data_IF_095788870369
#
_entry.id   IF_095788870369
#
_cell.length_a   1.000
_cell.length_b   1.000
_cell.length_c   1.000
_cell.angle_alpha   90.00
_cell.angle_beta   90.00
_cell.angle_gamma   90.00
#
_symmetry.space_group_name_H-M   'P 1'
#
loop_
_entity.id
_entity.type
_entity.pdbx_description
1 polymer ?
#
# COMPACT_ATOMS: atom_id res chain seq x y z
N UNK A 1 17.13 5.37 -6.52
CA UNK A 1 15.93 4.18 -5.93
C UNK A 1 15.85 3.00 -7.12
N UNK A 2 16.70 2.11 -6.72
CA UNK A 2 16.53 0.87 -7.61
C UNK A 2 15.36 0.41 -6.91
N UNK A 3 14.86 -0.19 -8.32
CA UNK A 3 13.68 -0.92 -8.48
C UNK A 3 13.62 -2.34 -9.09
N UNK A 4 13.79 -3.42 -8.01
CA UNK A 4 13.74 -4.45 -8.33
C UNK A 4 12.30 -5.75 -8.75
N UNK A 5 12.03 -5.84 -10.07
CA UNK A 5 10.64 -6.63 -10.44
C UNK A 5 11.01 -7.77 -10.17
N UNK A 6 9.79 -8.18 -9.68
CA UNK A 6 9.67 -9.50 -8.88
C UNK A 6 10.44 -9.98 -7.71
N UNK A 7 11.34 -9.12 -6.69
CA UNK A 7 11.52 -9.15 -5.57
C UNK A 7 10.51 -8.56 -4.57
N UNK A 8 9.08 -8.63 -4.78
CA UNK A 8 8.03 -7.93 -4.17
C UNK A 8 7.92 -8.49 -2.76
N UNK A 9 8.44 -7.97 -1.94
CA UNK A 9 8.37 -8.49 -0.63
C UNK A 9 7.66 -7.19 -0.07
N UNK A 10 6.80 -8.00 1.06
CA UNK A 10 5.63 -7.26 1.77
C UNK A 10 4.75 -8.15 2.71
N UNK A 11 4.33 -7.29 3.82
CA UNK A 11 4.04 -8.43 5.24
C UNK A 11 2.85 -9.72 4.73
N UNK A 12 2.13 -8.67 3.62
CA UNK A 12 1.15 -9.55 2.75
C UNK A 12 1.46 -10.64 2.01
N UNK A 13 1.38 -11.64 1.17
CA UNK A 13 2.21 -12.29 -0.20
C UNK A 13 0.67 -11.72 -1.15
N UNK A 14 1.61 -11.84 -2.33
CA UNK A 14 0.95 -11.48 -3.55
C UNK A 14 -0.47 -12.34 -3.70
N UNK A 15 -1.56 -11.92 -4.15
CA UNK A 15 -2.76 -12.56 -4.13
C UNK A 15 -3.36 -12.60 -3.17
N UNK A 16 -2.79 -12.01 -2.10
CA UNK A 16 -3.72 -11.63 -1.05
C UNK A 16 -4.87 -10.54 -1.27
N UNK A 17 -6.06 -10.88 -0.32
CA UNK A 17 -7.09 -10.08 -0.72
C UNK A 17 -7.29 -8.74 0.53
N UNK A 18 -7.67 -7.68 -0.07
CA UNK A 18 -7.59 -7.21 0.92
C UNK A 18 -9.29 -6.00 0.77
N UNK A 19 -9.34 -5.15 1.69
CA UNK A 19 -10.67 -4.12 1.88
C UNK A 19 -9.80 -2.78 1.90
N UNK A 20 -10.18 -1.82 1.28
CA UNK A 20 -9.60 -0.52 1.53
C UNK A 20 -10.57 0.62 3.04
N UNK A 21 -9.85 0.47 3.87
CA UNK A 21 -10.49 1.27 5.26
C UNK A 21 -10.45 2.65 5.32
N UNK A 22 -9.15 3.32 4.43
CA UNK A 22 -8.97 4.80 4.48
C UNK A 22 -8.99 5.42 3.74
N UNK A 23 -10.01 5.99 2.87
CA UNK A 23 -9.78 7.03 1.87
C UNK A 23 -9.56 8.80 2.21
N UNK A 24 -8.77 9.11 1.41
CA UNK A 24 -8.14 10.28 1.44
C UNK A 24 -8.87 11.39 -0.03
N UNK A 25 -8.91 12.64 0.22
CA UNK A 25 -9.10 13.46 -1.10
C UNK A 25 -8.47 13.08 -2.52
N UNK A 26 -8.74 12.91 -3.28
CA UNK A 26 -8.22 12.59 -4.58
C UNK A 26 -7.88 11.11 -5.03
N UNK A 27 -8.63 10.16 -4.56
CA UNK A 27 -8.82 8.45 -4.06
C UNK A 27 -9.78 8.12 -4.99
N UNK A 28 -8.90 7.13 -6.15
CA UNK A 28 -10.36 7.12 -7.33
C UNK A 28 -11.24 5.63 -6.61
N UNK A 29 -10.38 4.67 -5.64
CA UNK A 29 -11.37 3.56 -5.04
C UNK A 29 -12.09 4.23 -3.54
N UNK A 30 -13.17 3.93 -3.39
CA UNK A 30 -14.00 4.25 -1.74
C UNK A 30 -13.40 3.33 -0.42
N UNK A 31 -13.71 3.61 0.24
CA UNK A 31 -13.90 2.63 1.60
C UNK A 31 -14.63 1.25 1.49
N UNK A 32 -13.93 0.43 1.81
CA UNK A 32 -14.96 -0.64 1.58
C UNK A 32 -14.70 -1.36 0.06
N UNK A 33 -14.01 -1.01 -0.83
CA UNK A 33 -13.54 -1.35 -2.03
C UNK A 33 -12.73 -2.82 -1.56
N UNK A 34 -12.79 -3.69 -2.54
CA UNK A 34 -12.18 -4.78 -2.48
C UNK A 34 -11.15 -5.09 -3.66
N UNK A 35 -10.23 -5.19 -3.60
CA UNK A 35 -8.97 -5.74 -4.41
C UNK A 35 -7.42 -6.68 -3.73
N UNK A 36 -6.84 -7.41 -4.93
CA UNK A 36 -6.23 -8.06 -4.80
C UNK A 36 -4.70 -7.00 -4.92
N UNK A 37 -3.66 -7.92 -4.22
CA UNK A 37 -2.30 -7.66 -4.22
C UNK A 37 -1.32 -7.75 -5.61
N UNK A 38 -0.72 -7.22 -6.16
CA UNK A 38 -0.09 -8.10 -7.10
C UNK A 38 1.34 -7.38 -6.88
N UNK A 39 2.16 -6.64 -6.40
CA UNK A 39 3.44 -6.53 -6.26
C UNK A 39 3.31 -5.21 -4.86
N UNK A 40 4.64 -5.78 -3.73
CA UNK A 40 4.72 -4.65 -2.72
C UNK A 40 6.10 -4.34 -2.89
N UNK A 41 6.13 -3.16 -2.02
CA UNK A 41 7.79 -2.97 -1.44
C UNK A 41 7.49 -2.75 0.40
N UNK A 42 8.69 -3.38 0.81
CA UNK A 42 8.67 -3.52 1.91
C UNK A 42 9.02 -5.12 2.54
N UNK A 43 8.66 -4.97 3.74
CA UNK A 43 8.61 -4.14 4.75
C UNK A 43 10.14 -3.30 4.92
N UNK A 44 9.39 -2.13 5.33
CA UNK A 44 11.08 -1.34 5.10
C UNK A 44 11.23 -1.85 6.89
N UNK A 45 12.85 -1.49 6.84
CA UNK A 45 13.51 -1.81 8.47
C UNK A 45 13.20 -0.55 8.78
N UNK A 46 12.62 -0.45 10.06
CA UNK A 46 12.44 0.65 11.42
C UNK A 46 13.60 1.57 11.23
N UNK A 47 14.49 1.80 10.59
CA UNK A 47 15.84 2.61 10.64
C UNK A 47 15.38 3.85 9.29
N UNK A 48 15.07 2.91 8.26
CA UNK A 48 14.36 3.28 7.11
C UNK A 48 13.08 4.33 7.06
N UNK A 49 12.15 3.44 7.81
CA UNK A 49 10.99 4.17 8.03
C UNK A 49 11.28 5.07 8.64
N UNK A 50 12.17 5.45 9.85
CA UNK A 50 12.45 6.73 10.50
C UNK A 50 13.02 7.49 9.62
N UNK A 51 13.82 7.43 9.01
CA UNK A 51 14.29 7.95 7.98
C UNK A 51 13.28 9.30 6.81
N UNK A 52 11.92 8.54 6.64
CA UNK A 52 10.58 8.65 5.72
C UNK A 52 10.06 9.50 6.70
N UNK A 53 9.41 10.00 8.03
CA UNK A 53 8.85 10.65 8.76
C UNK A 53 8.98 12.25 8.38
N UNK A 54 9.98 12.51 8.35
CA UNK A 54 10.02 13.99 7.86
C UNK A 54 9.35 14.43 6.85
N UNK A 55 9.82 13.62 5.60
CA UNK A 55 9.46 13.66 4.24
C UNK A 55 7.81 13.11 4.00
N UNK A 56 7.36 12.26 4.81
CA UNK A 56 5.98 11.63 4.22
C UNK A 56 5.02 13.02 5.17
N UNK A 57 5.22 13.70 6.79
CA UNK A 57 4.72 14.70 6.64
C UNK A 57 4.38 15.79 6.12
N UNK A 58 5.97 16.16 5.13
CA UNK A 58 5.38 17.45 4.67
C UNK A 58 4.20 17.25 3.66
N UNK A 59 3.63 16.03 3.48
CA UNK A 59 2.93 15.16 2.50
C UNK A 59 1.76 15.23 3.14
N UNK A 60 1.52 15.51 4.93
CA UNK A 60 0.76 15.05 5.55
C UNK A 60 0.13 13.68 6.02
N UNK A 61 1.13 12.71 5.91
CA UNK A 61 1.16 11.30 6.41
C UNK A 61 1.53 11.10 7.33
N UNK A 62 1.04 10.80 8.49
CA UNK A 62 1.46 11.16 9.78
C UNK A 62 1.90 9.50 10.54
N UNK A 63 1.06 8.40 9.81
CA UNK A 63 0.79 6.77 9.97
C UNK A 63 2.35 6.12 9.54
N UNK A 64 2.77 5.12 10.71
CA UNK A 64 4.18 4.66 10.15
C UNK A 64 3.66 3.47 9.14
N UNK A 65 4.43 3.89 7.84
CA UNK A 65 4.40 3.21 6.72
C UNK A 65 5.41 1.83 6.59
N UNK A 66 4.83 0.91 6.71
CA UNK A 66 5.32 -0.41 6.91
C UNK A 66 5.88 -0.83 5.61
N UNK A 67 4.78 -0.89 4.46
CA UNK A 67 4.67 -1.38 3.03
C UNK A 67 3.83 -0.36 2.58
N UNK A 68 4.50 -0.63 0.87
CA UNK A 68 3.55 0.00 0.17
C UNK A 68 3.15 -1.13 -0.86
N UNK A 69 2.06 -1.28 -1.02
CA UNK A 69 1.26 -2.53 -2.09
C UNK A 69 0.91 -1.60 -3.59
N UNK A 70 0.94 -2.14 -3.83
CA UNK A 70 0.25 -2.17 -5.51
C UNK A 70 -1.25 -3.44 -5.28
N UNK A 71 -2.14 -2.45 -5.62
CA UNK A 71 -3.71 -3.58 -5.44
C UNK A 71 -4.38 -2.83 -6.55
N UNK A 72 -4.61 -4.35 -7.33
CA UNK A 72 -5.71 -4.22 -8.54
C UNK A 72 -6.97 -4.41 -8.31
N UNK A 73 -8.26 -3.31 -8.20
CA UNK A 73 -9.15 -3.04 -7.66
C UNK A 73 -10.19 -3.62 -7.79
N UNK A 74 -11.21 -4.67 -7.56
CA UNK A 74 -12.66 -4.97 -8.34
C UNK A 74 -13.40 -4.17 -8.96
N UNK A 75 -13.44 -2.84 -8.80
CA UNK A 75 -14.39 -2.06 -9.36
C UNK A 75 -13.92 -1.04 -10.48
N UNK A 76 -12.35 -1.13 -10.24
CA UNK A 76 -11.73 -0.64 -11.92
C UNK A 76 -10.93 -1.85 -11.88
N UNK A 77 -10.56 -2.93 -12.97
CA UNK A 77 -9.84 -3.85 -12.83
C UNK A 77 -8.88 -3.23 -14.07
N UNK A 78 -7.79 -4.04 -14.18
CA UNK A 78 -7.02 -3.92 -14.83
C UNK A 78 -5.59 -2.52 -14.84
N UNK A 79 -5.77 -1.96 -14.04
CA UNK A 79 -5.03 -0.76 -13.53
C UNK A 79 -4.39 -1.10 -11.88
N UNK A 80 -3.21 -1.56 -11.72
CA UNK A 80 -2.87 -1.89 -10.41
C UNK A 80 -2.59 -0.23 -9.79
N UNK A 81 -2.71 0.32 -8.83
CA UNK A 81 -2.62 1.42 -7.76
C UNK A 81 -1.75 1.15 -6.67
N UNK A 82 -0.63 1.78 -6.36
CA UNK A 82 -0.22 2.03 -5.04
C UNK A 82 -0.76 2.53 -4.20
N UNK A 83 -0.56 2.07 -2.56
CA UNK A 83 -1.72 1.87 -1.38
C UNK A 83 -0.74 1.66 -0.53
N UNK A 84 -0.54 2.28 0.62
CA UNK A 84 0.21 2.85 1.73
C UNK A 84 -0.61 1.53 2.93
N UNK A 85 0.36 0.31 3.57
CA UNK A 85 -0.29 -0.40 4.49
C UNK A 85 -1.67 -0.20 5.58
N UNK A 86 -1.10 1.13 6.23
CA UNK A 86 -2.36 1.72 7.19
C UNK A 86 -3.53 1.90 6.75
N UNK A 87 -3.89 1.69 5.33
CA UNK A 87 -5.08 1.95 4.29
C UNK A 87 -5.98 0.71 3.91
N UNK A 88 -5.72 0.09 4.43
CA UNK A 88 -5.94 -1.63 3.94
C UNK A 88 -6.21 -2.85 5.41
N UNK A 89 -6.95 -3.40 4.76
CA UNK A 89 -7.93 -4.62 5.98
C UNK A 89 -7.19 -6.04 5.29
N UNK A 90 -6.46 -6.89 5.76
CA UNK A 90 -6.64 -8.29 4.92
C UNK A 90 -7.84 -8.54 5.38
N UNK A 91 -8.47 -9.15 4.36
CA UNK A 91 -9.90 -10.06 4.27
C UNK A 91 -9.08 -11.58 4.18
N UNK A 92 -10.03 -12.94 5.16
CA UNK A 92 -9.59 -13.70 5.75
C UNK A 92 -9.65 -14.74 4.56
#
# INVERSE_FOLDING_TARGET
>A
MEIYVGKDEGEWPKGTRVRKVRSEPGDTHQDGALGTIVGAWGPLPATKRAELIPELAKQGITEDVVCLYWVEWDDIPGVPVAITDYRLERLE
#
